data_IF_168599305511
#
_entry.id   IF_168599305511
#
_cell.length_a   1.000
_cell.length_b   1.000
_cell.length_c   1.000
_cell.angle_alpha   90.00
_cell.angle_beta   90.00
_cell.angle_gamma   90.00
#
_symmetry.space_group_name_H-M   'P 1'
#
loop_
_entity.id
_entity.type
_entity.pdbx_description
1 polymer ?
#
# COMPACT_ATOMS: atom_id res chain seq x y z
N UNK A 1 8.61 -3.35 22.78
CA UNK A 1 9.69 -3.43 21.88
C UNK A 1 9.22 -3.00 21.42
N UNK A 2 9.44 -3.66 22.06
CA UNK A 2 9.85 -2.87 21.57
C UNK A 2 9.22 -2.73 20.37
N UNK A 3 9.65 -2.75 21.35
CA UNK A 3 9.78 -2.25 20.78
C UNK A 3 9.73 -2.16 19.53
N UNK A 4 9.61 -2.55 20.52
CA UNK A 4 9.44 -2.26 20.07
C UNK A 4 9.21 -2.89 19.45
N UNK A 5 9.52 -2.62 19.18
CA UNK A 5 9.76 -2.70 18.52
C UNK A 5 10.05 -2.61 18.08
N UNK A 6 10.11 -2.75 18.95
CA UNK A 6 10.19 -3.04 18.15
C UNK A 6 10.27 -2.83 17.58
N UNK A 7 10.97 -2.71 18.49
CA UNK A 7 10.96 -3.00 16.98
C UNK A 7 11.33 -2.79 16.73
N UNK A 8 11.61 -2.93 17.39
CA UNK A 8 12.17 -3.27 16.74
C UNK A 8 12.24 -3.31 16.00
N UNK A 9 12.59 -3.47 16.78
CA UNK A 9 13.19 -3.37 16.29
C UNK A 9 13.57 -3.86 15.45
N UNK A 10 13.89 -4.18 15.35
CA UNK A 10 14.81 -4.58 14.43
C UNK A 10 15.04 -4.94 14.65
N UNK A 11 15.23 -4.65 14.66
CA UNK A 11 16.18 -5.24 14.20
C UNK A 11 16.41 -5.63 13.56
N UNK A 12 16.32 -6.27 14.14
CA UNK A 12 16.60 -6.72 13.52
C UNK A 12 16.78 -6.99 12.78
N UNK A 13 16.79 -7.48 12.88
CA UNK A 13 17.12 -7.48 12.37
C UNK A 13 16.71 -7.62 11.94
N UNK A 14 16.96 -7.49 11.61
CA UNK A 14 16.91 -7.57 10.88
C UNK A 14 16.13 -7.02 10.15
N UNK A 15 15.96 -6.67 10.20
CA UNK A 15 15.39 -6.61 9.49
C UNK A 15 14.35 -6.61 8.47
N UNK A 16 13.48 -6.51 8.33
CA UNK A 16 12.66 -6.78 7.52
C UNK A 16 12.01 -5.54 6.89
N UNK A 17 11.77 -5.45 5.78
CA UNK A 17 11.63 -4.32 4.58
C UNK A 17 10.33 -4.44 4.76
N UNK A 18 9.45 -5.51 4.24
CA UNK A 18 7.76 -4.92 4.53
C UNK A 18 6.91 -5.90 4.85
N UNK A 19 6.09 -5.34 5.12
CA UNK A 19 4.90 -6.06 5.48
C UNK A 19 3.60 -6.99 4.63
N UNK A 20 4.15 -8.17 5.02
CA UNK A 20 2.90 -8.67 2.93
C UNK A 20 1.71 -9.15 3.93
N UNK A 21 0.70 -9.56 2.87
CA UNK A 21 -0.21 -10.31 3.26
C UNK A 21 -0.26 -11.18 4.22
N UNK A 22 0.75 -12.19 4.52
CA UNK A 22 0.88 -13.39 5.12
C UNK A 22 0.90 -12.36 6.79
N UNK A 23 1.80 -11.21 6.94
CA UNK A 23 1.88 -10.60 8.31
C UNK A 23 0.28 -9.87 8.22
N UNK A 24 0.15 -9.44 7.86
CA UNK A 24 -1.11 -8.94 7.88
C UNK A 24 -2.19 -10.31 8.93
N UNK A 25 -2.22 -10.88 8.00
CA UNK A 25 -3.22 -12.18 8.40
C UNK A 25 -2.85 -12.87 10.01
N UNK A 26 -1.38 -12.75 10.03
CA UNK A 26 -0.70 -13.24 11.36
C UNK A 26 -1.21 -12.33 12.32
N UNK A 27 -1.65 -10.95 12.15
CA UNK A 27 -1.84 -10.23 13.49
C UNK A 27 -3.21 -9.88 13.39
N UNK A 28 -3.96 -10.25 12.14
CA UNK A 28 -5.63 -10.60 12.61
C UNK A 28 -5.90 -11.76 13.36
N UNK A 29 -5.36 -12.80 12.61
CA UNK A 29 -5.23 -13.97 13.47
C UNK A 29 -4.93 -13.69 15.21
N UNK A 30 -3.87 -12.94 15.49
CA UNK A 30 -3.89 -12.32 16.90
C UNK A 30 -4.63 -12.07 17.61
N UNK A 31 -5.31 -10.59 17.00
CA UNK A 31 -6.17 -9.26 17.28
C UNK A 31 -7.69 -10.00 17.45
N UNK A 32 -7.86 -10.51 16.34
CA UNK A 32 -9.60 -11.57 16.40
C UNK A 32 -9.69 -12.47 16.56
N UNK A 33 -8.81 -13.74 16.72
CA UNK A 33 -9.14 -15.08 17.39
C UNK A 33 -9.52 -15.83 16.75
N UNK A 34 -8.66 -15.46 15.29
CA UNK A 34 -9.52 -16.02 14.27
C UNK A 34 -8.43 -17.10 13.68
N UNK A 35 -8.77 -18.02 13.09
CA UNK A 35 -8.03 -19.37 12.42
C UNK A 35 -7.08 -18.42 11.91
N UNK A 36 -6.17 -19.09 11.45
CA UNK A 36 -5.02 -18.65 10.53
C UNK A 36 -5.37 -19.04 9.11
N UNK A 37 -6.36 -19.80 9.19
CA UNK A 37 -6.76 -19.87 7.41
C UNK A 37 -8.09 -18.67 7.00
N UNK A 38 -9.10 -18.92 8.33
CA UNK A 38 -9.85 -17.57 7.93
C UNK A 38 -9.20 -16.19 8.37
N UNK A 39 -8.72 -15.87 8.66
CA UNK A 39 -7.33 -14.57 8.76
C UNK A 39 -6.99 -14.43 7.30
N UNK A 40 -6.56 -15.41 6.60
CA UNK A 40 -5.70 -15.33 5.63
C UNK A 40 -6.76 -14.78 4.26
N UNK A 41 -8.29 -15.54 4.69
CA UNK A 41 -9.12 -15.41 3.60
C UNK A 41 -9.63 -13.73 3.60
N UNK A 42 -9.55 -13.49 5.07
CA UNK A 42 -10.34 -12.18 5.08
C UNK A 42 -9.39 -11.01 4.65
N UNK A 43 -8.51 -11.54 4.71
CA UNK A 43 -7.05 -10.52 4.03
C UNK A 43 -6.97 -10.38 2.69
N UNK A 44 -7.37 -11.79 2.10
CA UNK A 44 -7.50 -11.74 0.66
C UNK A 44 -8.82 -10.94 0.50
N UNK A 45 -9.80 -11.36 1.03
CA UNK A 45 -11.14 -10.78 0.62
C UNK A 45 -10.93 -9.15 0.41
N UNK A 46 -10.36 -8.50 1.81
CA UNK A 46 -10.34 -7.38 1.80
C UNK A 46 -9.16 -6.82 0.86
N UNK A 47 -8.34 -7.54 0.12
CA UNK A 47 -7.52 -6.62 -0.86
C UNK A 47 -7.88 -6.73 -2.14
N UNK A 48 -8.96 -7.82 -2.49
CA UNK A 48 -9.55 -8.08 -3.87
C UNK A 48 -10.80 -7.31 -3.97
N UNK A 49 -11.37 -6.68 -2.76
CA UNK A 49 -12.22 -5.95 -2.58
C UNK A 49 -11.65 -4.00 -3.33
N UNK A 50 -10.55 -4.23 -3.03
CA UNK A 50 -10.18 -2.39 -2.77
C UNK A 50 -9.14 -3.09 -4.52
N UNK A 51 -9.04 -3.86 -4.60
CA UNK A 51 -8.95 -3.91 -6.07
C UNK A 51 -9.40 -3.01 -7.10
N UNK A 52 -10.82 -4.10 -6.92
CA UNK A 52 -12.13 -3.70 -7.56
C UNK A 52 -12.40 -2.36 -7.66
N UNK A 53 -12.14 -1.85 -6.34
CA UNK A 53 -12.89 -0.37 -6.30
C UNK A 53 -12.01 0.44 -7.10
N UNK A 54 -10.66 0.27 -6.89
CA UNK A 54 -9.39 1.09 -7.88
C UNK A 54 -9.64 0.64 -9.36
N UNK A 55 -10.32 -0.57 -9.65
CA UNK A 55 -10.06 -0.85 -10.83
C UNK A 55 -10.88 -0.50 -11.69
N UNK A 56 -12.52 0.00 -10.91
CA UNK A 56 -13.73 0.93 -11.72
C UNK A 56 -13.34 2.39 -11.56
N UNK A 57 -12.21 2.66 -10.66
CA UNK A 57 -11.90 4.10 -11.14
C UNK A 57 -12.19 5.16 -9.89
N UNK A 58 -12.90 4.45 -8.80
CA UNK A 58 -13.07 5.02 -7.84
C UNK A 58 -12.34 5.23 -6.65
N UNK A 59 -12.34 5.82 -6.17
CA UNK A 59 -11.37 6.52 -4.73
C UNK A 59 -11.51 5.55 -3.52
N UNK A 60 -10.82 5.05 -2.96
CA UNK A 60 -10.26 4.01 -1.80
C UNK A 60 -10.30 5.24 -0.66
N UNK A 61 -11.07 5.29 0.37
CA UNK A 61 -10.41 5.75 1.41
C UNK A 61 -10.64 5.18 2.67
N UNK A 62 -9.09 5.17 3.39
CA UNK A 62 -8.72 3.98 4.69
C UNK A 62 -8.90 5.57 6.30
N UNK A 63 -9.90 5.55 7.07
CA UNK A 63 -10.35 6.16 7.78
C UNK A 63 -9.22 6.51 8.56
N UNK A 64 -8.17 7.46 9.03
CA UNK A 64 -7.29 7.76 9.77
C UNK A 64 -6.16 7.01 8.89
N UNK A 65 -6.17 6.79 7.94
CA UNK A 65 -4.74 6.35 7.06
C UNK A 65 -4.47 7.15 5.79
N UNK A 66 -5.59 7.59 4.99
CA UNK A 66 -5.24 7.86 3.57
C UNK A 66 -5.87 7.45 2.89
N UNK A 67 -5.91 8.15 1.76
CA UNK A 67 -6.63 7.71 0.35
C UNK A 67 -5.60 7.55 -0.86
N UNK A 68 -6.58 6.59 -1.39
CA UNK A 68 -5.99 5.85 -2.90
C UNK A 68 -6.63 6.43 -4.17
N UNK A 69 -6.08 7.27 -4.61
CA UNK A 69 -6.97 7.50 -5.42
C UNK A 69 -5.89 7.17 -7.23
N UNK A 70 -7.45 6.89 -7.98
CA UNK A 70 -6.80 6.92 -9.64
C UNK A 70 -6.65 8.10 -10.44
N UNK A 71 -5.28 8.17 -11.08
CA UNK A 71 -5.21 9.32 -11.84
C UNK A 71 -5.14 8.73 -13.07
N UNK A 72 -5.52 9.78 -14.31
CA UNK A 72 -4.89 9.32 -15.28
C UNK A 72 -3.84 10.20 -16.05
N UNK A 73 -2.90 9.33 -16.15
CA UNK A 73 -1.63 9.96 -16.45
C UNK A 73 -1.96 10.43 -18.46
N UNK A 74 -1.82 11.73 -18.68
CA UNK A 74 -1.61 12.22 -19.74
C UNK A 74 -0.58 12.37 -21.00
N UNK A 75 -1.12 11.48 -22.40
CA UNK A 75 -0.12 11.18 -22.89
C UNK A 75 1.09 12.67 -22.95
N UNK A 76 2.30 11.89 -23.01
CA UNK A 76 3.82 13.36 -22.87
C UNK A 76 4.57 12.44 -23.71
N UNK A 77 5.50 13.52 -24.48
CA UNK A 77 6.79 13.46 -24.77
C UNK A 77 7.51 13.24 -23.96
N UNK A 78 8.61 11.89 -24.13
CA UNK A 78 9.75 11.82 -23.60
C UNK A 78 11.28 11.52 -24.27
N UNK A 79 11.56 10.97 -23.86
CA UNK A 79 13.06 10.54 -24.44
C UNK A 79 13.73 9.48 -24.07
N UNK A 80 14.00 8.74 -24.78
CA UNK A 80 14.77 7.52 -24.58
C UNK A 80 16.29 7.83 -24.28
N UNK A 81 16.17 7.48 -22.64
CA UNK A 81 17.49 7.89 -22.56
C UNK A 81 18.41 7.20 -22.54
N UNK A 82 18.92 5.88 -23.20
CA UNK A 82 20.05 5.37 -24.11
C UNK A 82 20.27 6.23 -25.63
N UNK A 83 19.18 6.35 -25.91
CA UNK A 83 19.77 6.74 -27.24
C UNK A 83 19.18 8.76 -27.49
N UNK A 84 18.49 9.21 -26.77
CA UNK A 84 18.21 10.66 -26.86
C UNK A 84 17.52 10.52 -27.40
N UNK A 85 16.34 9.33 -28.09
CA UNK A 85 15.46 9.93 -29.38
C UNK A 85 14.03 10.47 -28.48
N UNK A 86 13.06 11.11 -29.12
CA UNK A 86 11.80 11.46 -28.40
C UNK A 86 11.04 10.60 -28.51
N UNK A 87 9.80 9.87 -27.85
CA UNK A 87 9.10 8.62 -27.63
C UNK A 87 7.69 9.28 -26.89
N UNK A 88 6.82 8.65 -27.40
CA UNK A 88 5.49 9.00 -27.04
C UNK A 88 5.22 8.24 -25.87
N UNK A 89 4.98 8.95 -24.69
CA UNK A 89 4.42 8.12 -23.39
C UNK A 89 3.07 7.98 -23.36
N UNK A 90 2.27 6.59 -23.93
CA UNK A 90 1.15 6.77 -23.89
C UNK A 90 0.09 7.16 -22.79
N UNK A 91 -1.03 7.60 -22.52
CA UNK A 91 -1.93 7.39 -21.52
C UNK A 91 -1.93 6.55 -20.79
N UNK A 92 -2.13 6.73 -19.40
CA UNK A 92 -2.34 5.26 -18.31
C UNK A 92 -3.03 5.89 -17.17
N UNK A 93 -3.25 4.97 -16.62
CA UNK A 93 -3.69 5.57 -15.35
C UNK A 93 -2.62 4.99 -14.23
N UNK A 94 -2.92 5.33 -12.65
CA UNK A 94 -1.89 4.61 -12.11
C UNK A 94 -2.73 5.30 -10.47
N UNK A 95 -2.34 4.61 -9.45
CA UNK A 95 -2.49 4.76 -7.80
C UNK A 95 -2.14 5.79 -7.59
N UNK A 96 -2.44 6.78 -6.91
CA UNK A 96 -1.75 7.90 -5.83
C UNK A 96 -2.41 8.13 -4.50
N UNK A 97 -1.64 7.42 -3.79
CA UNK A 97 -1.62 7.56 -2.00
C UNK A 97 -1.32 8.87 -1.37
N UNK A 98 -2.17 9.36 -0.71
CA UNK A 98 -2.36 10.56 0.13
C UNK A 98 -2.50 10.53 1.39
N UNK A 99 -1.67 10.41 2.33
CA UNK A 99 -1.55 10.43 3.71
C UNK A 99 -2.93 11.04 4.55
N UNK A 100 -3.51 10.14 5.45
CA UNK A 100 -4.31 11.43 6.19
C UNK A 100 -3.79 12.40 7.51
N UNK A 101 -4.70 13.45 7.54
CA UNK A 101 -3.01 14.13 8.56
C UNK A 101 -2.91 13.53 9.82
N UNK A 102 -3.90 12.62 10.14
CA UNK A 102 -3.65 11.94 11.61
C UNK A 102 -2.09 10.66 11.19
N UNK A 103 -2.25 10.38 10.24
CA UNK A 103 -1.44 9.54 9.78
C UNK A 103 0.02 10.14 9.68
N UNK A 104 0.02 11.72 8.95
CA UNK A 104 1.10 12.26 8.76
C UNK A 104 1.73 12.89 10.32
N UNK A 105 0.79 12.97 11.00
CA UNK A 105 1.25 13.38 12.36
C UNK A 105 2.18 12.07 12.83
N UNK A 106 1.50 11.05 12.87
CA UNK A 106 1.90 10.39 13.66
C UNK A 106 3.71 9.89 13.18
N UNK A 107 3.51 10.47 11.71
CA UNK A 107 5.02 10.10 11.27
C UNK A 107 6.06 11.16 11.89
N UNK A 108 5.59 12.35 12.00
CA UNK A 108 6.41 13.88 11.98
C UNK A 108 6.77 14.01 13.74
N UNK A 109 6.09 12.72 14.52
CA UNK A 109 6.34 12.68 16.14
C UNK A 109 7.64 12.88 16.28
#
# INVERSE_FOLDING_TARGET
MKKGTSSKAKKENGKKANVTRKELAVAINKELDLSQRNSAELVDTIFASMKETLVSGESLKLVQFGTLTVRDKSPRRGRNPRTGEAMMITKRKMVSFRPSKRLRELLNQ
#
